data_IF_211773621701
#
_entry.id   IF_211773621701
#
_cell.length_a   1.000
_cell.length_b   1.000
_cell.length_c   1.000
_cell.angle_alpha   90.00
_cell.angle_beta   90.00
_cell.angle_gamma   90.00
#
_symmetry.space_group_name_H-M   'P 1'
#
loop_
_entity.id
_entity.type
_entity.pdbx_description
1 polymer ?
#
# COMPACT_ATOMS: atom_id res chain seq x y z
N UNK A 1 9.04 -11.60 -17.51
CA UNK A 1 7.77 -11.39 -17.97
C UNK A 1 6.83 -10.90 -17.73
N UNK A 2 5.80 -9.48 -17.24
CA UNK A 2 4.56 -9.87 -16.52
C UNK A 2 3.47 -10.72 -17.42
N UNK A 3 2.67 -10.98 -16.74
CA UNK A 3 1.52 -11.64 -16.76
C UNK A 3 0.33 -11.17 -16.86
N UNK A 4 -0.33 -11.17 -18.24
CA UNK A 4 -1.50 -9.83 -17.70
C UNK A 4 -2.40 -11.22 -18.07
N UNK A 5 -3.71 -10.74 -17.74
CA UNK A 5 -5.22 -11.36 -17.58
C UNK A 5 -5.71 -12.18 -19.10
N UNK A 6 -5.01 -11.91 -20.07
CA UNK A 6 -5.02 -12.46 -21.66
C UNK A 6 -3.68 -12.17 -22.29
N UNK A 7 -4.32 -12.50 -23.66
CA UNK A 7 -3.11 -12.11 -24.45
C UNK A 7 -3.11 -10.32 -25.38
N UNK A 8 -1.96 -10.09 -25.15
CA UNK A 8 -2.64 -8.39 -25.40
C UNK A 8 -2.27 -8.15 -26.29
N UNK A 9 -2.91 -7.42 -27.74
CA UNK A 9 -2.87 -7.42 -28.82
C UNK A 9 -1.69 -5.84 -28.81
N UNK A 10 -0.48 -6.15 -30.00
CA UNK A 10 1.06 -5.81 -30.25
C UNK A 10 1.04 -4.55 -29.37
N UNK A 11 -0.09 -3.67 -29.91
CA UNK A 11 -0.21 -2.04 -29.64
C UNK A 11 -0.11 -1.67 -28.37
N UNK A 12 -1.23 -2.48 -27.61
CA UNK A 12 -1.53 -2.42 -26.10
C UNK A 12 0.09 -2.57 -25.66
N UNK A 13 0.80 -3.32 -25.51
CA UNK A 13 1.96 -3.41 -25.35
C UNK A 13 2.48 -2.73 -25.73
N UNK A 14 2.92 -2.38 -26.93
CA UNK A 14 3.97 -1.01 -27.06
C UNK A 14 3.68 0.34 -26.57
N UNK A 15 2.31 0.31 -25.85
CA UNK A 15 1.92 1.49 -24.92
C UNK A 15 2.30 1.24 -24.07
N UNK A 16 1.92 -0.16 -23.61
CA UNK A 16 2.44 -0.11 -21.99
C UNK A 16 4.04 -0.11 -21.62
N UNK A 17 4.66 -0.86 -22.55
CA UNK A 17 6.69 -0.29 -22.68
C UNK A 17 7.23 1.01 -22.75
N UNK A 18 5.90 1.86 -23.56
CA UNK A 18 6.37 3.03 -23.81
C UNK A 18 6.00 3.94 -22.64
N UNK A 19 5.19 3.65 -21.60
CA UNK A 19 4.66 4.43 -20.58
C UNK A 19 5.19 3.68 -19.07
N UNK A 20 5.67 2.86 -19.39
CA UNK A 20 6.42 2.21 -17.96
C UNK A 20 8.29 3.08 -18.42
N UNK A 21 8.58 2.85 -19.58
CA UNK A 21 9.52 3.62 -19.71
C UNK A 21 9.70 5.23 -19.07
N UNK A 22 8.88 6.01 -19.76
CA UNK A 22 8.37 7.48 -19.63
C UNK A 22 7.96 7.78 -18.25
N UNK A 23 7.52 6.73 -17.08
CA UNK A 23 7.52 6.68 -15.65
C UNK A 23 8.51 6.71 -15.16
N UNK A 24 9.17 5.63 -15.67
CA UNK A 24 10.60 5.49 -14.86
C UNK A 24 11.64 6.89 -15.15
N UNK A 25 11.50 7.25 -16.26
CA UNK A 25 12.11 8.52 -16.15
C UNK A 25 11.64 9.20 -15.37
N UNK A 26 10.56 9.80 -15.41
CA UNK A 26 9.87 10.81 -14.22
C UNK A 26 10.56 10.45 -13.15
N UNK A 27 9.73 9.18 -12.44
CA UNK A 27 10.52 8.91 -11.02
C UNK A 27 12.32 9.38 -10.91
N UNK A 28 13.14 8.72 -12.26
CA UNK A 28 14.24 9.47 -11.91
C UNK A 28 14.37 11.00 -11.52
N UNK A 29 14.01 11.34 -12.53
CA UNK A 29 14.14 12.83 -12.73
C UNK A 29 13.64 13.79 -11.83
N UNK A 30 12.71 13.23 -10.81
CA UNK A 30 12.17 14.01 -9.38
C UNK A 30 12.64 13.31 -8.74
N UNK A 31 13.53 12.53 -8.39
CA UNK A 31 14.50 12.41 -7.62
C UNK A 31 15.66 13.25 -7.43
N UNK A 32 15.97 12.45 -9.08
CA UNK A 32 17.60 13.97 -8.90
C UNK A 32 17.14 15.23 -8.48
N UNK A 33 15.75 16.15 -8.78
CA UNK A 33 15.74 17.50 -8.63
C UNK A 33 15.29 17.56 -7.27
N UNK A 34 14.97 16.77 -6.20
CA UNK A 34 14.49 16.37 -4.86
C UNK A 34 16.25 16.49 -4.51
N UNK A 35 17.30 15.59 -4.63
CA UNK A 35 18.57 15.58 -4.40
C UNK A 35 19.12 16.77 -4.94
N UNK A 36 19.15 17.62 -5.75
CA UNK A 36 19.64 19.11 -6.19
C UNK A 36 19.73 20.38 -5.47
N UNK A 37 18.24 19.36 -4.33
CA UNK A 37 17.48 21.20 -4.17
C UNK A 37 17.29 20.88 -2.42
N UNK A 38 18.01 20.48 -1.47
CA UNK A 38 17.91 20.28 0.05
C UNK A 38 18.23 21.90 0.44
N UNK A 39 17.00 21.70 1.33
CA UNK A 39 16.91 23.07 2.58
C UNK A 39 16.77 22.75 3.44
N UNK A 40 17.36 23.58 4.51
CA UNK A 40 16.76 23.33 5.66
C UNK A 40 15.18 23.17 6.17
N UNK A 41 14.53 22.94 7.12
CA UNK A 41 13.32 22.51 7.37
C UNK A 41 13.11 21.78 8.80
N UNK A 42 11.99 22.37 9.09
CA UNK A 42 11.20 21.69 10.42
C UNK A 42 10.22 20.18 10.09
N UNK A 43 10.60 19.40 10.30
CA UNK A 43 9.56 18.21 10.33
C UNK A 43 8.55 18.12 12.03
N UNK A 44 7.76 17.96 11.44
CA UNK A 44 6.52 17.68 12.41
C UNK A 44 5.68 16.50 11.74
N UNK A 45 5.04 16.05 12.99
CA UNK A 45 3.59 15.36 12.06
C UNK A 45 2.30 15.25 13.44
N UNK A 46 1.16 14.97 12.91
CA UNK A 46 -0.17 14.65 13.49
C UNK A 46 -0.92 13.68 12.85
N UNK A 47 -1.86 13.40 13.99
CA UNK A 47 -2.62 11.95 13.08
C UNK A 47 -4.00 12.54 13.29
N UNK A 48 -4.86 12.77 12.42
CA UNK A 48 -6.30 13.16 12.08
C UNK A 48 -6.54 11.42 12.17
N UNK A 49 -8.05 11.48 11.19
CA UNK A 49 -8.63 10.34 11.21
C UNK A 49 -9.75 11.18 10.00
N UNK A 50 -10.17 9.96 8.91
CA UNK A 50 -10.89 9.94 7.89
C UNK A 50 -12.24 9.02 7.53
N UNK A 51 -13.48 8.48 7.13
CA UNK A 51 -14.13 7.90 7.57
C UNK A 51 -15.12 7.58 6.34
N UNK A 52 -14.39 7.64 5.04
CA UNK A 52 -15.04 6.98 3.93
C UNK A 52 -14.54 5.66 3.36
N UNK A 53 -13.86 4.66 4.02
CA UNK A 53 -13.23 3.31 3.83
C UNK A 53 -13.98 1.94 4.49
N UNK A 54 -14.73 1.26 4.40
CA UNK A 54 -14.97 0.01 4.45
C UNK A 54 -14.60 -1.04 3.64
N UNK A 55 -14.45 -1.65 5.06
CA UNK A 55 -14.12 -3.26 4.73
C UNK A 55 -15.05 -3.68 3.54
N UNK A 56 -14.43 -4.43 2.20
CA UNK A 56 -15.32 -4.79 1.22
C UNK A 56 -15.38 -6.52 1.16
N UNK A 57 -14.56 -7.13 2.58
CA UNK A 57 -14.94 -8.37 2.39
C UNK A 57 -15.91 -8.83 3.39
N UNK A 58 -16.19 -7.79 4.28
CA UNK A 58 -17.33 -8.00 5.48
C UNK A 58 -18.38 -6.96 6.33
N UNK A 59 -18.84 -6.59 6.06
CA UNK A 59 -20.03 -5.76 6.62
C UNK A 59 -19.52 -5.52 7.80
N UNK A 60 -19.09 -4.19 8.28
CA UNK A 60 -18.62 -4.00 9.78
C UNK A 60 -17.32 -4.45 9.99
N UNK A 61 -16.50 -4.82 8.92
CA UNK A 61 -15.43 -5.57 9.25
C UNK A 61 -14.23 -4.46 9.39
N UNK A 62 -12.72 -4.68 9.74
CA UNK A 62 -11.91 -3.67 10.17
C UNK A 62 -11.82 -2.96 9.49
N UNK A 63 -11.18 -1.80 9.56
CA UNK A 63 -10.75 -0.73 8.69
C UNK A 63 -9.72 0.66 9.50
N UNK A 64 -8.47 0.52 8.77
CA UNK A 64 -7.85 1.81 9.57
C UNK A 64 -8.48 2.96 9.69
N UNK A 65 -8.97 3.89 10.64
CA UNK A 65 -9.47 5.11 10.30
C UNK A 65 -7.90 5.87 10.45
N UNK A 66 -6.85 6.03 10.50
CA UNK A 66 -5.69 6.81 10.93
C UNK A 66 -5.58 7.58 9.85
N UNK A 67 -5.16 9.01 10.25
CA UNK A 67 -4.78 9.88 8.69
C UNK A 67 -3.60 10.15 9.35
N UNK A 68 -2.55 9.48 9.25
CA UNK A 68 -1.03 10.29 9.49
C UNK A 68 -0.68 11.40 8.43
N UNK A 69 0.02 12.66 8.56
CA UNK A 69 0.23 13.96 7.92
C UNK A 69 1.37 14.52 8.64
N UNK A 70 2.62 13.63 7.98
CA UNK A 70 3.93 14.57 7.73
C UNK A 70 3.74 16.62 7.53
N UNK A 71 4.29 16.88 8.23
CA UNK A 71 4.11 18.19 7.92
C UNK A 71 5.83 18.91 7.94
N UNK A 72 6.09 19.62 6.81
CA UNK A 72 7.86 19.93 6.48
C UNK A 72 7.44 21.46 6.26
N UNK A 73 7.94 22.35 7.00
CA UNK A 73 7.70 23.65 7.54
C UNK A 73 9.26 24.19 6.57
N UNK A 74 9.61 25.40 6.29
CA UNK A 74 11.28 25.92 6.30
C UNK A 74 11.17 26.83 7.77
N UNK A 75 12.20 27.56 8.15
CA UNK A 75 12.67 28.24 9.34
C UNK A 75 12.10 29.24 9.67
N UNK A 76 11.38 29.88 8.56
CA UNK A 76 10.43 31.33 8.85
C UNK A 76 8.77 30.26 9.22
N UNK A 77 8.56 28.96 9.29
CA UNK A 77 7.71 28.52 9.52
C UNK A 77 6.29 28.24 8.44
N UNK A 78 6.79 28.83 6.96
CA UNK A 78 6.19 28.76 6.17
C UNK A 78 5.95 26.68 5.72
N UNK A 79 4.88 26.50 5.38
CA UNK A 79 4.25 25.20 4.84
C UNK A 79 5.24 24.71 3.25
N UNK A 80 6.21 23.81 3.31
CA UNK A 80 6.92 23.46 1.72
C UNK A 80 6.26 22.11 1.23
N UNK A 81 6.18 21.35 2.39
CA UNK A 81 5.59 20.08 1.72
C UNK A 81 4.52 19.21 2.69
N UNK A 82 3.45 18.90 2.36
CA UNK A 82 2.56 17.91 2.93
C UNK A 82 2.49 16.40 2.82
N UNK A 83 3.03 15.21 3.60
CA UNK A 83 2.67 13.96 3.65
C UNK A 83 1.63 12.94 3.95
N UNK A 84 0.75 12.43 3.47
CA UNK A 84 0.08 11.78 4.53
C UNK A 84 -0.47 10.58 3.48
N UNK A 85 -1.26 9.45 4.32
CA UNK A 85 -1.47 7.97 3.92
C UNK A 85 -2.89 7.51 4.61
N UNK A 86 -3.68 7.34 3.55
CA UNK A 86 -4.89 6.55 4.24
C UNK A 86 -4.97 5.11 3.62
N UNK A 87 -5.68 4.24 4.55
CA UNK A 87 -6.13 2.89 4.39
C UNK A 87 -7.15 2.54 3.41
N UNK A 88 -7.40 3.01 1.98
CA UNK A 88 -8.32 3.07 1.08
C UNK A 88 -8.25 2.81 -0.29
N UNK A 89 -8.37 2.10 -0.62
CA UNK A 89 -8.00 1.52 -2.94
C UNK A 89 -8.85 2.85 -3.10
N UNK A 90 -7.68 3.55 -4.24
CA UNK A 90 -8.25 4.48 -5.18
C UNK A 90 -9.26 3.59 -5.85
N UNK A 91 -10.52 3.02 -5.97
CA UNK A 91 -11.55 2.52 -6.52
C UNK A 91 -12.45 2.85 -6.74
N UNK A 92 -12.73 4.56 -6.61
CA UNK A 92 -14.44 5.32 -6.87
C UNK A 92 -14.25 5.50 -8.44
N UNK A 93 -13.62 5.97 -8.88
CA UNK A 93 -13.50 6.04 -10.61
C UNK A 93 -13.63 4.77 -11.56
N UNK A 94 -14.43 4.14 -11.99
CA UNK A 94 -13.93 3.11 -12.73
C UNK A 94 -14.33 2.87 -14.46
N UNK A 95 -14.18 4.33 -15.08
CA UNK A 95 -14.13 4.73 -16.33
C UNK A 95 -13.10 4.54 -16.93
N UNK A 96 -12.77 4.99 -18.93
CA UNK A 96 -11.23 4.88 -19.03
C UNK A 96 -10.77 6.04 -19.30
N UNK A 97 -10.17 6.63 -18.50
CA UNK A 97 -10.03 8.14 -18.34
C UNK A 97 -8.90 8.22 -17.30
N UNK A 98 -7.41 8.60 -17.59
CA UNK A 98 -6.61 9.10 -16.39
C UNK A 98 -7.22 10.09 -14.77
N UNK A 99 -6.68 9.78 -14.22
CA UNK A 99 -7.00 10.41 -12.71
C UNK A 99 -6.28 9.60 -11.79
N UNK A 100 -6.17 10.23 -10.77
CA UNK A 100 -5.40 10.18 -9.60
C UNK A 100 -6.85 9.61 -8.71
N UNK A 101 -7.90 9.74 -9.01
CA UNK A 101 -9.01 9.14 -7.79
C UNK A 101 -8.87 10.18 -6.63
N UNK A 102 -9.77 9.62 -5.52
CA UNK A 102 -9.88 10.64 -4.50
C UNK A 102 -8.19 10.48 -4.23
N UNK A 103 -7.23 10.23 -3.82
CA UNK A 103 -5.97 10.67 -3.64
C UNK A 103 -5.26 11.99 -4.37
N UNK A 104 -5.44 12.00 -5.78
CA UNK A 104 -5.58 12.79 -6.43
C UNK A 104 -6.12 14.12 -6.52
N UNK A 105 -7.18 13.82 -6.34
CA UNK A 105 -8.73 15.01 -5.60
C UNK A 105 -8.14 15.78 -4.32
N UNK A 106 -7.50 15.04 -3.30
CA UNK A 106 -6.98 15.40 -2.09
C UNK A 106 -5.72 15.98 -2.48
N UNK A 107 -4.66 15.73 -2.91
CA UNK A 107 -3.20 16.10 -2.99
C UNK A 107 -3.87 17.83 -4.35
N UNK A 108 -4.57 17.61 -4.82
CA UNK A 108 -5.07 19.14 -5.68
C UNK A 108 -5.94 19.97 -4.75
N UNK A 109 -6.98 19.45 -3.82
CA UNK A 109 -7.50 20.28 -2.55
C UNK A 109 -6.43 21.36 -1.94
N UNK A 110 -5.35 19.74 -1.37
CA UNK A 110 -3.79 20.84 -0.60
C UNK A 110 -3.83 21.78 -1.12
N UNK A 111 -3.06 21.23 -2.32
CA UNK A 111 -2.56 22.43 -3.18
C UNK A 111 -2.86 23.64 -3.78
N UNK A 112 -4.14 23.97 -3.83
CA UNK A 112 -5.07 24.58 -4.01
C UNK A 112 -5.37 25.39 -2.75
N UNK A 113 -5.53 24.67 -1.21
CA UNK A 113 -5.86 25.77 -0.18
C UNK A 113 -4.54 26.46 0.55
N UNK A 114 -3.17 25.27 -0.36
CA UNK A 114 -1.64 25.80 0.42
C UNK A 114 -0.85 26.40 -0.96
N UNK A 115 -1.15 27.50 -1.82
CA UNK A 115 -0.32 27.75 -2.64
C UNK A 115 1.27 27.08 -2.58
N UNK A 116 1.75 26.80 -3.53
CA UNK A 116 3.41 26.38 -3.47
C UNK A 116 3.92 25.12 -2.62
N UNK A 117 2.80 24.64 -2.01
CA UNK A 117 3.23 23.53 -1.00
C UNK A 117 3.14 22.16 -2.08
N UNK A 118 4.00 21.60 -2.17
CA UNK A 118 4.09 19.59 -2.58
C UNK A 118 2.97 18.93 -1.60
N UNK A 119 2.09 18.30 -2.16
CA UNK A 119 0.96 17.41 -1.25
C UNK A 119 1.57 16.15 -1.97
N UNK A 120 1.89 15.41 -1.56
CA UNK A 120 1.98 13.70 -1.60
C UNK A 120 1.05 12.92 -0.83
N UNK A 121 0.50 12.00 -1.66
CA UNK A 121 -0.91 11.40 -0.71
C UNK A 121 -0.33 9.70 -1.48
N UNK A 122 -0.48 8.53 -0.33
CA UNK A 122 -0.10 7.55 -0.35
C UNK A 122 -1.64 6.59 0.35
N UNK A 123 -1.28 5.54 -0.51
CA UNK A 123 -2.53 4.44 0.05
C UNK A 123 -2.29 3.64 1.01
N UNK A 124 -2.49 3.42 2.57
CA UNK A 124 -2.18 2.75 3.47
C UNK A 124 -2.61 0.97 3.07
N UNK A 125 -2.44 0.43 4.48
CA UNK A 125 -3.17 -0.84 4.16
C UNK A 125 -4.17 -1.21 4.42
N UNK A 126 -5.09 -0.97 3.31
CA UNK A 126 -6.42 -1.35 3.20
C UNK A 126 -6.79 -2.06 1.72
N UNK A 127 -5.89 -2.61 1.50
CA UNK A 127 -6.14 -3.47 0.22
C UNK A 127 -7.25 -4.37 -0.18
N UNK A 128 -7.96 -4.39 1.61
CA UNK A 128 -9.60 -4.39 1.49
C UNK A 128 -10.63 -3.95 1.66
N UNK A 129 -10.00 -2.79 1.57
CA UNK A 129 -10.81 -1.73 1.84
C UNK A 129 -11.24 -1.04 0.47
N UNK A 130 -12.55 -0.48 0.82
CA UNK A 130 -12.91 0.36 -0.74
C UNK A 130 -13.59 2.07 -0.34
N UNK A 131 -13.60 2.81 -1.29
CA UNK A 131 -14.01 3.98 -0.69
C UNK A 131 -15.87 3.81 -0.70
N UNK A 132 -16.65 4.35 0.30
CA UNK A 132 -17.71 4.59 0.06
C UNK A 132 -18.15 5.34 -1.23
N UNK A 133 -19.43 4.55 -1.90
CA UNK A 133 -19.86 5.09 -2.98
C UNK A 133 -21.06 5.90 -2.51
N UNK A 134 -21.27 7.23 -2.57
CA UNK A 134 -22.23 7.82 -2.82
C UNK A 134 -23.18 7.33 -3.67
N UNK A 135 -24.47 8.62 -3.30
CA UNK A 135 -25.35 8.70 -4.60
C UNK A 135 -24.98 9.25 -5.71
N UNK A 136 -23.98 10.07 -6.00
CA UNK A 136 -23.77 11.04 -6.71
C UNK A 136 -22.73 10.00 -7.77
N UNK A 137 -22.41 10.90 -8.99
CA UNK A 137 -21.53 10.72 -10.02
C UNK A 137 -20.02 10.33 -9.09
N UNK A 138 -19.57 8.98 -10.02
CA UNK A 138 -18.35 8.77 -9.39
C UNK A 138 -16.78 10.04 -9.06
N UNK A 139 -16.94 10.41 -10.30
CA UNK A 139 -16.13 11.66 -10.48
C UNK A 139 -16.60 13.03 -8.92
N UNK A 140 -17.70 13.04 -9.07
CA UNK A 140 -17.79 14.16 -7.48
C UNK A 140 -18.06 13.16 -6.37
N UNK A 141 -17.87 11.75 -5.75
CA UNK A 141 -17.99 10.98 -4.98
C UNK A 141 -16.43 11.65 -4.99
N UNK A 142 -15.67 10.94 -5.49
CA UNK A 142 -13.92 11.00 -5.71
C UNK A 142 -13.59 12.76 -5.03
N UNK A 143 -14.25 13.56 -5.55
CA UNK A 143 -13.64 14.99 -5.29
C UNK A 143 -14.21 15.05 -3.77
N UNK A 144 -15.51 14.77 -3.30
CA UNK A 144 -16.11 14.87 -2.00
C UNK A 144 -14.92 14.57 -0.86
N UNK A 145 -14.33 13.00 -0.88
CA UNK A 145 -13.40 12.45 -0.61
C UNK A 145 -12.26 13.35 -0.73
N UNK A 146 -11.51 13.68 -1.76
CA UNK A 146 -10.32 14.57 -1.84
C UNK A 146 -10.72 16.07 -1.30
N UNK A 147 -11.70 16.68 -0.97
CA UNK A 147 -11.81 17.69 -0.13
C UNK A 147 -11.95 17.39 1.62
N UNK A 148 -12.98 16.33 1.44
CA UNK A 148 -12.84 15.78 3.21
C UNK A 148 -10.87 15.85 3.60
N UNK A 149 -10.90 15.31 3.07
CA UNK A 149 -9.55 14.57 3.14
C UNK A 149 -8.22 16.59 3.50
N UNK A 150 -8.33 17.16 2.75
CA UNK A 150 -8.08 18.76 2.17
C UNK A 150 -8.34 19.37 3.74
N UNK A 151 -9.59 19.39 4.14
CA UNK A 151 -10.46 19.57 4.78
C UNK A 151 -9.59 19.42 6.67
N UNK A 152 -9.43 17.94 6.16
CA UNK A 152 -9.09 17.60 7.51
C UNK A 152 -7.81 17.78 7.95
N UNK A 153 -6.67 17.71 6.63
CA UNK A 153 -5.49 18.32 6.69
C UNK A 153 -5.39 19.41 7.20
N UNK A 154 -6.06 20.51 6.84
CA UNK A 154 -6.84 21.84 7.22
C UNK A 154 -6.52 22.31 8.69
N UNK A 155 -7.81 21.62 9.37
CA UNK A 155 -7.91 21.39 10.78
C UNK A 155 -6.71 21.10 11.71
N UNK A 156 -5.84 19.62 11.52
CA UNK A 156 -4.68 19.39 11.67
C UNK A 156 -3.64 20.35 12.19
N UNK A 157 -3.19 21.45 10.69
CA UNK A 157 -2.61 21.75 10.95
C UNK A 157 -2.19 23.11 12.02
N UNK A 158 -3.95 23.54 12.35
CA UNK A 158 -3.88 24.43 13.77
C UNK A 158 -3.59 23.94 14.58
N UNK A 159 -3.55 22.95 14.99
CA UNK A 159 -3.32 22.18 16.11
C UNK A 159 -1.75 22.02 16.67
N UNK A 160 -1.75 21.79 17.61
CA UNK A 160 -0.26 21.68 18.23
C UNK A 160 0.53 20.15 17.03
N UNK A 161 1.55 20.12 16.83
CA UNK A 161 2.00 19.34 15.60
C UNK A 161 2.83 18.79 16.71
N UNK A 162 3.50 17.28 16.61
CA UNK A 162 4.19 16.33 16.65
C UNK A 162 5.82 16.82 16.51
N UNK A 163 6.59 17.46 16.99
CA UNK A 163 8.32 17.72 16.25
C UNK A 163 8.71 15.89 15.77
N UNK A 164 9.30 15.99 14.86
CA UNK A 164 10.59 14.95 14.67
C UNK A 164 11.42 15.46 14.84
N UNK A 165 12.46 14.99 15.65
CA UNK A 165 13.30 15.23 16.20
C UNK A 165 14.27 14.05 16.30
N UNK A 166 15.84 14.22 16.23
CA UNK A 166 16.81 13.58 16.33
C UNK A 166 16.94 12.41 14.99
N UNK A 167 18.11 11.93 14.79
CA UNK A 167 18.64 11.51 13.66
C UNK A 167 17.86 10.55 12.79
N UNK A 168 17.58 10.74 11.44
CA UNK A 168 17.19 9.66 10.53
C UNK A 168 17.63 8.20 10.54
N UNK A 169 17.00 7.35 10.87
CA UNK A 169 17.94 6.05 10.80
C UNK A 169 16.60 4.99 9.88
N UNK A 170 17.27 4.79 8.73
CA UNK A 170 16.63 3.93 7.79
C UNK A 170 16.92 2.43 7.86
N UNK A 171 16.20 1.39 7.66
CA UNK A 171 16.49 -0.10 7.59
C UNK A 171 15.50 -0.76 6.21
N UNK A 172 15.94 -1.20 5.25
CA UNK A 172 15.12 -1.87 4.23
C UNK A 172 15.90 -3.46 3.96
N UNK A 173 14.87 -4.70 3.53
CA UNK A 173 15.00 -5.66 3.87
C UNK A 173 14.07 -6.37 2.82
N UNK A 174 14.26 -7.65 2.98
CA UNK A 174 13.40 -8.29 2.10
C UNK A 174 12.73 -9.62 2.70
N UNK A 175 11.66 -9.76 2.70
CA UNK A 175 11.26 -11.13 3.32
C UNK A 175 10.48 -12.13 2.28
N UNK A 176 11.23 -13.68 2.55
CA UNK A 176 10.50 -14.39 1.47
C UNK A 176 9.32 -14.85 2.19
N UNK A 177 8.19 -14.75 1.51
CA UNK A 177 6.83 -15.20 1.87
C UNK A 177 6.53 -16.26 0.76
N UNK A 178 6.78 -17.47 1.64
CA UNK A 178 6.08 -18.97 0.87
C UNK A 178 4.98 -18.89 0.42
N UNK A 179 5.16 -19.92 -1.13
CA UNK A 179 3.82 -20.13 -1.72
C UNK A 179 3.19 -22.12 -0.77
N UNK A 180 1.87 -21.60 -0.78
CA UNK A 180 1.32 -23.30 -0.26
C UNK A 180 1.91 -24.40 -1.49
N UNK A 181 1.89 -25.46 -1.15
CA UNK A 181 2.49 -26.32 -2.17
C UNK A 181 1.72 -26.42 -3.44
N UNK A 182 2.34 -26.04 -4.54
CA UNK A 182 2.47 -26.59 -6.08
C UNK A 182 1.41 -26.67 -6.68
N UNK A 183 -0.03 -26.45 -7.35
CA UNK A 183 -0.63 -27.46 -8.13
C UNK A 183 0.32 -28.56 -9.05
N UNK A 184 -0.38 -29.36 -9.53
CA UNK A 184 0.18 -30.64 -10.08
C UNK A 184 0.23 -30.70 -11.29
N UNK A 185 0.61 -31.11 -12.28
CA UNK A 185 0.33 -30.89 -13.66
C UNK A 185 -1.10 -30.96 -14.53
N UNK A 186 -1.50 -31.97 -13.79
CA UNK A 186 -3.04 -32.58 -13.80
C UNK A 186 -3.92 -31.32 -13.14
N UNK A 187 -3.78 -31.21 -12.00
CA UNK A 187 -4.65 -29.66 -11.92
C UNK A 187 -4.51 -28.43 -12.67
N UNK A 188 -3.37 -28.09 -12.98
CA UNK A 188 -2.92 -27.13 -13.92
C UNK A 188 -4.02 -27.69 -15.45
N UNK A 189 -3.93 -28.85 -16.17
CA UNK A 189 -4.30 -28.88 -17.14
C UNK A 189 -6.44 -29.08 -16.93
N UNK A 190 -6.33 -29.33 -15.64
CA UNK A 190 -8.41 -29.26 -15.11
C UNK A 190 -8.07 -27.47 -15.45
N UNK A 191 -7.63 -26.28 -14.79
CA UNK A 191 -7.64 -25.48 -15.01
C UNK A 191 -7.13 -24.53 -15.79
N UNK A 192 -6.64 -25.30 -17.26
CA UNK A 192 -6.22 -24.23 -18.63
C UNK A 192 -7.73 -25.12 -19.27
N UNK A 193 -8.93 -25.22 -18.75
CA UNK A 193 -10.14 -26.09 -19.39
C UNK A 193 -10.90 -24.61 -19.19
N UNK A 194 -10.47 -23.94 -18.16
CA UNK A 194 -11.79 -23.07 -17.46
C UNK A 194 -11.59 -21.68 -18.34
N UNK A 195 -13.27 -21.17 -18.56
CA UNK A 195 -12.88 -19.92 -19.05
C UNK A 195 -12.64 -19.80 -20.40
N UNK A 196 -12.43 -20.96 -20.68
CA UNK A 196 -11.47 -21.25 -22.35
C UNK A 196 -12.13 -20.30 -23.20
N UNK A 197 -13.50 -20.32 -23.79
CA UNK A 197 -14.49 -20.07 -24.76
C UNK A 197 -14.65 -18.62 -24.15
N UNK A 198 -14.42 -18.32 -23.08
CA UNK A 198 -13.84 -16.60 -22.75
C UNK A 198 -12.86 -15.60 -22.44
N UNK A 199 -11.70 -16.30 -23.25
CA UNK A 199 -10.29 -15.79 -22.61
C UNK A 199 -9.94 -15.16 -21.20
N UNK A 200 -10.60 -15.93 -20.25
CA UNK A 200 -10.95 -15.80 -18.85
C UNK A 200 -9.33 -16.02 -18.38
N UNK A 201 -8.81 -15.19 -17.58
CA UNK A 201 -7.49 -15.33 -16.72
C UNK A 201 -7.23 -16.42 -16.13
N UNK A 202 -8.17 -17.24 -15.26
CA UNK A 202 -7.54 -18.24 -14.77
C UNK A 202 -7.32 -19.64 -15.70
N UNK A 203 -7.92 -19.88 -16.74
CA UNK A 203 -7.47 -20.83 -18.10
C UNK A 203 -6.05 -20.21 -19.02
N UNK A 204 -6.00 -19.17 -18.73
CA UNK A 204 -4.82 -18.50 -19.52
C UNK A 204 -3.55 -18.64 -18.49
N UNK A 205 -3.62 -18.36 -17.23
CA UNK A 205 -2.32 -18.69 -16.46
C UNK A 205 -2.34 -19.94 -16.22
N UNK A 206 -3.18 -20.69 -16.33
CA UNK A 206 -2.36 -22.58 -16.46
C UNK A 206 -2.14 -22.29 -17.32
N UNK A 207 -2.46 -22.18 -18.58
CA UNK A 207 -1.98 -22.47 -19.74
C UNK A 207 -0.20 -21.95 -19.86
N UNK A 208 -0.21 -20.60 -19.39
CA UNK A 208 1.33 -20.28 -19.51
C UNK A 208 2.27 -21.28 -18.38
N UNK A 209 1.42 -21.38 -17.02
CA UNK A 209 1.95 -22.10 -16.33
C UNK A 209 2.72 -23.89 -17.16
N UNK A 210 1.80 -24.13 -17.75
CA UNK A 210 1.94 -25.45 -17.87
C UNK A 210 3.20 -25.68 -19.07
N UNK A 211 3.07 -24.56 -20.45
CA UNK A 211 4.03 -24.24 -21.18
C UNK A 211 5.41 -23.77 -19.97
N UNK A 212 5.51 -23.14 -19.37
CA UNK A 212 6.99 -23.85 -18.29
C UNK A 212 7.22 -24.69 -18.28
N UNK A 213 6.47 -25.79 -17.58
CA UNK A 213 6.62 -27.25 -16.80
C UNK A 213 7.06 -27.89 -18.31
N UNK A 214 6.44 -27.75 -19.55
CA UNK A 214 7.05 -28.10 -20.54
C UNK A 214 8.28 -28.13 -21.15
N UNK A 215 8.81 -26.73 -20.49
CA UNK A 215 10.09 -26.05 -20.99
C UNK A 215 11.36 -26.31 -20.10
N UNK A 216 10.68 -26.92 -18.91
CA UNK A 216 11.25 -27.47 -18.08
C UNK A 216 11.92 -26.33 -16.90
N UNK A 217 11.05 -25.61 -16.59
CA UNK A 217 11.17 -24.17 -15.92
C UNK A 217 10.90 -24.21 -14.83
N UNK A 218 11.69 -24.08 -13.58
CA UNK A 218 10.85 -24.21 -12.03
C UNK A 218 10.40 -22.93 -12.02
N UNK A 219 9.23 -23.27 -10.85
CA UNK A 219 8.30 -22.51 -10.56
C UNK A 219 8.80 -21.62 -9.72
N UNK A 220 8.18 -20.53 -9.32
CA UNK A 220 8.47 -19.77 -8.25
C UNK A 220 7.83 -19.92 -7.30
N UNK A 221 8.57 -20.38 -5.83
CA UNK A 221 7.77 -20.87 -4.81
C UNK A 221 7.77 -19.73 -3.65
N UNK A 222 8.29 -18.75 -3.23
CA UNK A 222 8.23 -18.04 -2.33
C UNK A 222 7.96 -16.04 -3.93
N UNK A 223 7.62 -15.26 -2.82
CA UNK A 223 7.23 -14.17 -2.90
C UNK A 223 8.31 -13.04 -1.96
N UNK A 224 8.82 -12.59 -2.40
CA UNK A 224 9.88 -11.74 -1.86
C UNK A 224 9.33 -10.25 -1.68
N UNK A 225 9.17 -10.08 -0.58
CA UNK A 225 8.15 -8.73 0.10
C UNK A 225 9.35 -7.32 1.01
N UNK A 226 9.47 -6.27 0.12
CA UNK A 226 10.10 -5.43 0.47
C UNK A 226 9.66 -4.53 1.85
N UNK A 227 10.22 -4.81 3.26
CA UNK A 227 10.09 -3.82 4.04
C UNK A 227 10.76 -3.10 4.65
N UNK A 228 10.74 -1.99 4.65
CA UNK A 228 11.49 -0.61 5.07
C UNK A 228 10.98 0.30 6.32
N UNK A 229 11.75 0.75 6.73
CA UNK A 229 11.58 1.55 8.29
C UNK A 229 12.50 2.75 8.15
N UNK A 230 11.60 3.96 8.22
CA UNK A 230 12.21 5.07 8.95
C UNK A 230 11.69 5.85 10.30
N UNK A 231 13.19 5.70 11.35
CA UNK A 231 13.12 6.16 12.10
C UNK A 231 13.83 7.49 12.57
N UNK A 232 12.80 8.60 13.19
CA UNK A 232 13.17 9.78 13.58
C UNK A 232 13.05 9.69 15.27
N UNK A 233 14.45 9.66 15.41
CA UNK A 233 15.01 9.24 16.98
C UNK A 233 14.17 8.40 17.19
N UNK A 234 13.25 8.30 18.47
CA UNK A 234 12.42 7.80 19.10
C UNK A 234 10.94 8.57 18.73
N UNK A 235 10.79 10.01 18.14
CA UNK A 235 9.59 10.45 18.21
C UNK A 235 8.32 9.92 16.91
N UNK A 236 8.97 8.81 16.16
CA UNK A 236 7.86 8.42 14.90
C UNK A 236 8.91 7.47 14.29
N UNK A 237 8.67 6.06 14.16
CA UNK A 237 8.76 5.52 13.04
C UNK A 237 7.43 5.41 11.99
N UNK A 238 7.89 5.09 10.60
CA UNK A 238 7.38 4.94 9.54
C UNK A 238 7.57 4.03 9.10
N UNK A 239 6.62 2.81 8.98
CA UNK A 239 6.81 1.34 8.14
C UNK A 239 6.18 1.45 7.02
N UNK A 240 6.95 1.02 6.10
CA UNK A 240 6.62 0.87 4.34
C UNK A 240 6.23 -0.46 4.49
N UNK A 241 5.77 -1.26 3.69
CA UNK A 241 5.56 -2.39 3.19
C UNK A 241 5.09 -2.53 2.10
N UNK A 242 5.99 -3.75 1.35
CA UNK A 242 5.41 -3.88 0.05
C UNK A 242 4.30 -4.65 -0.29
N UNK A 243 3.12 -4.50 -1.89
CA UNK A 243 1.69 -4.66 -2.41
C UNK A 243 0.91 -4.49 -1.53
N UNK A 244 0.10 -5.31 -1.48
CA UNK A 244 -1.42 -4.58 -1.66
C UNK A 244 -1.80 -4.93 -0.19
N UNK A 245 -1.52 -4.39 1.04
CA UNK A 245 -1.56 -5.09 2.32
C UNK A 245 -2.90 -4.76 3.65
N UNK A 246 -3.29 -6.03 3.52
CA UNK A 246 -4.60 -5.94 4.63
C UNK A 246 -4.75 -5.15 5.67
N UNK A 247 -5.73 -4.97 6.41
CA UNK A 247 -5.59 -3.76 7.31
C UNK A 247 -5.08 -4.39 8.66
N UNK A 248 -5.44 -5.67 8.77
CA UNK A 248 -5.18 -6.63 9.72
C UNK A 248 -3.50 -6.21 10.39
N UNK A 249 -2.43 -6.01 9.42
CA UNK A 249 -1.06 -5.74 9.64
C UNK A 249 -1.34 -4.52 10.23
N UNK A 250 -1.66 -3.45 9.76
CA UNK A 250 -1.68 -1.89 10.26
C UNK A 250 -2.00 -1.92 11.85
N UNK A 251 -3.43 -2.65 12.19
CA UNK A 251 -3.84 -2.80 13.01
C UNK A 251 -3.40 -2.89 14.62
N UNK A 252 -2.49 -4.35 14.05
CA UNK A 252 -1.94 -5.32 14.61
C UNK A 252 -0.42 -4.77 15.09
N UNK A 253 -0.07 -4.47 14.44
CA UNK A 253 1.73 -3.34 14.15
C UNK A 253 1.29 -2.08 15.43
N UNK A 254 -0.23 -1.59 14.95
CA UNK A 254 -0.50 -0.53 16.43
C UNK A 254 -0.89 -0.82 17.78
N UNK A 255 -1.24 -1.89 17.69
CA UNK A 255 -2.00 -2.43 19.16
C UNK A 255 -0.14 -2.95 19.82
N UNK A 256 0.80 -4.00 19.13
CA UNK A 256 1.82 -4.34 19.64
C UNK A 256 3.23 -3.27 20.31
N UNK A 257 2.69 -2.22 19.17
CA UNK A 257 3.99 -0.72 19.18
C UNK A 257 2.99 0.41 19.79
N UNK A 258 3.97 1.37 20.01
CA UNK A 258 2.91 1.88 20.48
C UNK A 258 2.55 2.80 19.21
N UNK A 259 1.19 3.06 19.42
CA UNK A 259 0.33 3.38 18.12
C UNK A 259 0.42 4.99 18.26
N UNK A 260 1.12 5.77 18.99
CA UNK A 260 1.35 7.31 18.93
C UNK A 260 2.46 7.47 18.47
N UNK A 261 3.48 6.29 17.86
CA UNK A 261 4.85 7.17 17.64
C UNK A 261 4.94 5.83 16.14
N UNK A 262 4.34 5.09 15.74
CA UNK A 262 4.15 4.35 14.74
C UNK A 262 2.97 4.59 13.64
N UNK A 263 3.84 4.83 12.59
CA UNK A 263 2.48 4.92 11.09
C UNK A 263 3.11 3.72 10.64
N UNK A 264 1.88 3.10 9.49
CA UNK A 264 2.31 1.85 8.76
C UNK A 264 1.63 2.31 7.78
N UNK A 265 2.35 2.00 6.50
CA UNK A 265 2.18 2.63 4.78
C UNK A 265 2.26 0.78 4.22
N UNK A 266 1.64 0.62 3.37
CA UNK A 266 1.44 0.04 1.92
C UNK A 266 1.80 0.43 0.74
N UNK A 267 1.67 -0.18 -0.62
CA UNK A 267 2.00 0.34 -1.55
C UNK A 267 3.56 0.69 -1.91
N UNK A 268 4.66 0.61 -1.40
CA UNK A 268 5.95 1.20 -1.10
C UNK A 268 6.98 0.12 -1.50
N UNK A 269 7.61 0.43 -2.74
CA UNK A 269 9.12 -0.38 -3.42
C UNK A 269 8.83 -1.17 -3.68
N UNK A 270 7.87 -2.17 -3.94
CA UNK A 270 7.17 -2.91 -4.97
C UNK A 270 6.10 -3.19 -4.98
N UNK A 271 5.08 -3.87 -5.72
CA UNK A 271 3.93 -4.44 -5.40
C UNK A 271 3.56 -5.75 -6.05
N UNK A 272 4.16 -6.56 -5.48
CA UNK A 272 3.82 -8.01 -5.68
C UNK A 272 3.26 -8.67 -5.64
N UNK A 273 1.69 -8.50 -4.80
CA UNK A 273 0.69 -9.57 -5.34
C UNK A 273 -0.11 -8.39 -4.27
N UNK A 274 -1.35 -8.98 -3.63
CA UNK A 274 -1.89 -8.96 -2.37
C UNK A 274 -1.19 -9.84 -1.31
N UNK A 275 -1.05 -9.16 -0.66
CA UNK A 275 -0.50 -9.55 1.28
C UNK A 275 -1.65 -10.13 2.06
N UNK A 276 -2.04 -11.39 2.82
CA UNK A 276 -2.85 -11.41 3.28
C UNK A 276 -2.41 -11.57 4.65
N UNK A 277 -3.79 -11.23 5.60
CA UNK A 277 -3.30 -11.83 7.01
C UNK A 277 -3.75 -13.22 7.15
N UNK A 278 -3.66 -13.75 8.39
CA UNK A 278 -3.83 -15.25 8.95
C UNK A 278 -5.43 -15.53 8.71
N UNK A 279 -6.10 -14.50 8.81
CA UNK A 279 -7.54 -14.08 8.82
C UNK A 279 -7.82 -14.16 7.67
N UNK A 280 -7.35 -13.17 6.44
CA UNK A 280 -7.63 -13.41 5.10
C UNK A 280 -7.58 -14.54 4.26
N UNK A 281 -6.13 -14.59 4.53
CA UNK A 281 -5.50 -16.01 3.98
C UNK A 281 -6.76 -17.16 4.59
N UNK A 282 -7.39 -17.80 5.76
CA UNK A 282 -7.71 -18.54 6.25
C UNK A 282 -9.45 -18.58 5.58
N UNK A 283 -10.09 -17.31 5.46
CA UNK A 283 -11.00 -16.74 4.80
C UNK A 283 -10.89 -17.12 3.00
N UNK A 284 -9.98 -16.95 2.62
CA UNK A 284 -9.47 -17.28 1.09
C UNK A 284 -10.42 -15.54 0.08
N UNK A 285 -11.01 -16.22 -0.59
CA UNK A 285 -11.39 -15.23 -1.60
C UNK A 285 -10.39 -14.97 -2.54
N UNK A 286 -10.70 -13.11 -2.83
CA UNK A 286 -9.69 -12.33 -3.43
C UNK A 286 -8.25 -11.94 -2.77
N UNK A 287 -8.28 -11.47 -2.19
CA UNK A 287 -7.34 -10.97 -1.20
C UNK A 287 -6.47 -11.81 -0.32
N UNK A 288 -7.28 -13.29 -0.42
CA UNK A 288 -7.07 -14.50 0.33
C UNK A 288 -6.11 -15.56 -0.37
N UNK A 289 -6.18 -15.06 -1.62
CA UNK A 289 -5.54 -15.95 -2.56
C UNK A 289 -5.74 -16.12 -4.40
N UNK A 290 -6.70 -15.70 -3.97
CA UNK A 290 -7.71 -15.61 -5.78
C UNK A 290 -6.93 -14.72 -6.88
N UNK A 291 -6.58 -13.64 -6.31
CA UNK A 291 -5.93 -12.44 -6.80
C UNK A 291 -4.69 -13.02 -7.20
N UNK A 292 -3.77 -13.90 -6.57
CA UNK A 292 -2.27 -14.51 -7.22
C UNK A 292 -2.23 -14.79 -8.44
N UNK A 293 -3.60 -15.17 -9.20
CA UNK A 293 -3.94 -15.70 -10.37
C UNK A 293 -3.56 -14.14 -11.58
N UNK A 294 -3.92 -13.08 -10.92
CA UNK A 294 -3.17 -11.50 -11.51
C UNK A 294 -1.94 -11.38 -11.55
N UNK A 295 -1.28 -12.28 -10.83
CA UNK A 295 0.04 -11.25 -10.28
C UNK A 295 0.74 -12.69 -10.75
N UNK A 296 0.52 -13.72 -11.76
CA UNK A 296 1.68 -14.77 -12.16
C UNK A 296 2.06 -15.56 -11.13
N UNK A 297 1.29 -16.26 -9.77
CA UNK A 297 1.40 -16.81 -8.80
C UNK A 297 0.87 -18.13 -8.77
N UNK A 298 1.77 -19.36 -8.84
CA UNK A 298 1.11 -20.77 -9.04
C UNK A 298 -0.10 -20.89 -8.05
N UNK A 299 0.13 -20.26 -6.41
CA UNK A 299 -0.56 -20.51 -5.31
C UNK A 299 -1.05 -19.68 -4.45
N UNK A 300 -1.85 -19.86 -3.90
CA UNK A 300 -2.04 -18.96 -2.35
C UNK A 300 -1.03 -18.93 -1.81
N UNK A 301 -0.28 -18.01 -0.24
CA UNK A 301 0.45 -17.96 0.93
C UNK A 301 0.25 -19.06 1.40
N UNK A 302 1.52 -19.67 1.92
CA UNK A 302 1.32 -20.65 3.32
C UNK A 302 1.63 -19.85 4.55
N UNK A 303 0.22 -20.83 5.23
CA UNK A 303 -0.20 -20.01 6.81
C UNK A 303 1.55 -19.76 7.40
N UNK A 304 1.34 -18.79 7.63
CA UNK A 304 2.74 -18.59 8.71
C UNK A 304 3.57 -16.79 8.64
N UNK A 305 2.92 -16.65 6.99
CA UNK A 305 3.59 -15.24 6.76
C UNK A 305 2.98 -13.89 7.32
N UNK A 306 2.36 -13.61 8.22
CA UNK A 306 1.82 -12.55 8.89
C UNK A 306 2.87 -12.23 9.79
N UNK A 307 3.36 -13.41 10.49
CA UNK A 307 3.91 -13.26 11.95
C UNK A 307 5.56 -12.70 11.19
N UNK A 308 5.67 -13.63 10.16
CA UNK A 308 7.33 -13.22 9.58
C UNK A 308 7.59 -11.74 9.08
N UNK A 309 6.26 -11.17 8.76
CA UNK A 309 6.34 -9.95 8.34
C UNK A 309 6.53 -8.77 9.57
N UNK A 310 5.27 -8.93 10.82
CA UNK A 310 5.65 -8.18 12.20
C UNK A 310 6.89 -8.60 12.73
N UNK A 311 7.34 -9.66 12.96
CA UNK A 311 8.82 -9.76 13.15
C UNK A 311 9.82 -9.04 12.46
N UNK A 312 10.01 -9.16 11.40
CA UNK A 312 10.98 -8.29 10.44
C UNK A 312 10.38 -7.04 11.05
N UNK A 313 9.30 -6.18 10.89
CA UNK A 313 9.08 -4.40 11.18
C UNK A 313 9.86 -4.68 12.91
N UNK A 314 9.40 -5.72 13.36
CA UNK A 314 9.99 -5.46 14.77
C UNK A 314 11.54 -5.84 14.94
N UNK A 315 11.76 -6.53 14.10
CA UNK A 315 13.74 -6.44 14.17
C UNK A 315 14.14 -4.92 13.61
N UNK A 316 13.50 -4.53 12.57
CA UNK A 316 13.40 -3.10 12.21
C UNK A 316 13.34 -1.85 13.15
N UNK A 317 12.19 -2.13 14.27
CA UNK A 317 12.09 -1.70 14.91
C UNK A 317 12.30 -2.19 16.65
N UNK A 318 13.63 -1.55 16.81
CA UNK A 318 14.42 -1.89 17.88
C UNK A 318 13.46 -1.71 19.17
N UNK A 319 13.43 -2.28 20.24
CA UNK A 319 13.07 -2.10 21.62
C UNK A 319 11.75 -0.75 21.83
N UNK A 320 12.56 0.59 21.63
CA UNK A 320 12.10 1.68 21.80
C UNK A 320 11.09 2.05 21.35
N UNK A 321 10.57 1.07 20.47
CA UNK A 321 9.17 1.40 19.87
C UNK A 321 8.02 0.39 20.72
N UNK A 322 8.13 -0.54 21.25
CA UNK A 322 7.65 -1.76 21.63
C UNK A 322 7.24 -0.71 22.83
N UNK A 323 5.90 -1.43 23.08
CA UNK A 323 4.81 -1.31 24.02
C UNK A 323 4.86 -2.32 25.25
N UNK A 324 5.71 -2.06 26.36
CA UNK A 324 6.05 -2.47 27.28
C UNK A 324 4.26 -2.28 28.13
N UNK A 325 3.99 -3.70 28.77
CA UNK A 325 2.41 -3.10 29.60
C UNK A 325 2.87 -2.14 30.34
N UNK A 326 2.16 -1.11 30.55
CA UNK A 326 1.86 -0.15 32.08
C UNK A 326 2.45 -1.53 33.00
N UNK A 327 3.57 -1.03 33.54
CA UNK A 327 3.90 -1.83 34.89
C UNK A 327 2.74 -1.12 35.53
N UNK A 328 1.19 -1.57 36.13
CA UNK A 328 0.49 -1.59 36.69
C UNK A 328 0.95 -0.99 38.20
N UNK A 329 1.05 0.58 38.59
CA UNK A 329 1.07 0.69 39.87
C UNK A 329 -0.73 0.55 40.00
N UNK A 330 -0.53 -0.61 40.62
CA UNK A 330 -1.82 -1.50 41.71
C UNK A 330 -2.03 -0.39 42.81
N UNK A 331 -3.03 0.06 43.00
CA UNK A 331 -2.78 0.95 44.29
C UNK A 331 -2.57 0.04 45.43
#
# INVERSE_FOLDING_TARGET
KTLYCHPLPQEHREHIERYTRELIDKLEQVALAAFKNPQPAHLAWARGNASFARNRRTKGGPVDHDLPVLVVKDLAGKLRAIYLSYACHCTTLSHNRISGDWAGYAQESIQRRYPGVIALVSVGCGADSNPVRGGGPPDEVAAIHGREIGARVARLLQQKLRPLSGPLNVMFSTVDLHLAPLPSRAEWERRAQRDADRGGTVGFHARVHLERLDRGELLKTKVPLPVQTWKFGSSLAIVFLGGEVVVDYALRLKQELDAQRVWINSYANDVPCYIPSERVLREGGYEGGGAMTFHDWAAPFRPGLEQKIVDEVRYQLTDRFRRYPDVGNSP
#
